data_IF_026155233167
#
_entry.id   IF_026155233167
#
_cell.length_a   1.000
_cell.length_b   1.000
_cell.length_c   1.000
_cell.angle_alpha   90.00
_cell.angle_beta   90.00
_cell.angle_gamma   90.00
#
_symmetry.space_group_name_H-M   'P 1'
#
loop_
_entity.id
_entity.type
_entity.pdbx_description
1 polymer ?
#
# COMPACT_ATOMS: atom_id res chain seq x y z
N UNK A 1 21.00 -5.84 2.34
CA UNK A 1 20.76 -7.16 1.50
C UNK A 1 19.60 -7.85 1.94
N UNK A 2 18.41 -8.65 1.32
CA UNK A 2 17.53 -9.01 1.55
C UNK A 2 17.72 -9.89 0.67
N UNK A 3 17.33 -11.33 1.02
CA UNK A 3 17.26 -13.05 0.38
C UNK A 3 15.84 -13.31 -0.08
N UNK A 4 15.83 -13.27 -1.69
CA UNK A 4 14.74 -13.83 -2.08
C UNK A 4 13.61 -14.94 -1.39
N UNK A 5 14.59 -15.85 -1.45
CA UNK A 5 14.42 -17.46 -0.94
C UNK A 5 15.23 -17.69 0.22
N UNK A 6 15.23 -17.32 1.35
CA UNK A 6 16.22 -17.89 2.70
C UNK A 6 16.54 -19.32 2.36
N UNK A 7 15.54 -20.42 2.36
CA UNK A 7 15.70 -21.47 2.36
C UNK A 7 16.18 -22.19 0.92
N UNK A 8 16.97 -21.41 0.38
CA UNK A 8 17.91 -21.94 -0.65
C UNK A 8 19.41 -22.31 0.65
N UNK A 9 19.61 -21.67 1.47
CA UNK A 9 20.80 -21.91 2.33
C UNK A 9 21.02 -23.59 2.52
N UNK A 10 19.74 -24.10 2.85
CA UNK A 10 19.87 -25.45 2.99
C UNK A 10 20.66 -26.79 1.76
N UNK A 11 20.41 -26.22 0.90
CA UNK A 11 21.18 -26.66 -0.24
C UNK A 11 22.69 -26.61 0.26
N UNK A 12 23.46 -25.40 1.08
CA UNK A 12 24.51 -25.91 0.90
C UNK A 12 25.38 -27.24 1.62
N UNK A 13 24.73 -27.98 2.73
CA UNK A 13 25.23 -29.32 2.98
C UNK A 13 25.42 -30.24 1.34
N UNK A 14 24.30 -30.03 1.07
CA UNK A 14 23.72 -30.59 -0.38
C UNK A 14 25.33 -30.80 -1.26
N UNK A 15 25.88 -29.53 -0.89
CA UNK A 15 26.98 -29.17 -2.05
C UNK A 15 28.46 -29.73 -1.55
N UNK A 16 28.20 -29.56 -0.15
CA UNK A 16 29.48 -30.47 0.34
C UNK A 16 29.56 -31.93 0.36
N UNK A 17 28.25 -32.38 0.37
CA UNK A 17 28.25 -33.92 0.27
C UNK A 17 28.66 -34.70 -1.29
N UNK A 18 28.24 -33.28 -2.20
CA UNK A 18 28.38 -34.05 -3.58
C UNK A 18 30.09 -33.62 -3.82
N UNK A 19 30.57 -32.60 -3.43
CA UNK A 19 31.99 -32.27 -3.44
C UNK A 19 33.18 -33.55 -2.73
N UNK A 20 32.53 -33.63 -1.30
CA UNK A 20 33.14 -34.62 -0.77
C UNK A 20 32.88 -36.29 -1.47
N UNK A 21 31.62 -36.78 -2.05
CA UNK A 21 31.91 -37.87 -2.99
C UNK A 21 32.41 -37.86 -4.14
N UNK A 22 32.37 -36.47 -4.96
CA UNK A 22 33.53 -36.29 -5.59
C UNK A 22 34.49 -36.29 -5.40
N UNK A 23 35.11 -36.16 -4.29
CA UNK A 23 36.75 -36.40 -3.99
C UNK A 23 36.94 -38.22 -3.45
N UNK A 24 35.97 -38.31 -3.11
CA UNK A 24 35.85 -40.33 -2.36
C UNK A 24 36.15 -40.74 -4.02
N UNK A 25 35.44 -40.62 -4.86
CA UNK A 25 35.23 -41.26 -6.27
C UNK A 25 36.88 -42.06 -6.57
N UNK A 26 36.94 -43.08 -6.63
CA UNK A 26 38.42 -43.72 -7.32
C UNK A 26 38.52 -43.49 -9.25
N UNK A 27 39.26 -43.27 -9.29
CA UNK A 27 39.61 -42.69 -10.36
C UNK A 27 40.50 -44.27 -11.10
N UNK A 28 39.69 -44.30 -12.54
CA UNK A 28 40.76 -45.49 -12.94
C UNK A 28 41.93 -45.75 -12.91
N UNK A 29 42.21 -46.57 -12.09
CA UNK A 29 43.96 -47.06 -12.11
C UNK A 29 44.63 -47.68 -13.27
N UNK A 30 45.27 -46.85 -13.83
CA UNK A 30 46.30 -48.20 -15.40
C UNK A 30 47.24 -48.75 -14.26
N UNK A 31 47.12 -49.85 -14.50
CA UNK A 31 48.84 -50.56 -13.68
C UNK A 31 49.62 -51.02 -14.66
N UNK A 32 50.64 -50.10 -14.09
CA UNK A 32 51.95 -50.12 -14.72
C UNK A 32 52.69 -50.66 -13.91
N UNK A 33 53.67 -51.77 -14.91
CA UNK A 33 54.34 -52.54 -14.41
C UNK A 33 55.25 -52.32 -13.85
N UNK A 34 56.31 -50.64 -13.70
CA UNK A 34 57.26 -50.02 -13.55
C UNK A 34 57.32 -48.60 -12.83
N UNK A 35 56.48 -49.11 -11.90
CA UNK A 35 56.50 -47.48 -10.93
C UNK A 35 57.55 -46.38 -10.65
N UNK A 36 58.90 -47.05 -10.66
CA UNK A 36 60.20 -46.36 -10.26
C UNK A 36 60.12 -45.12 -11.55
N UNK A 37 59.66 -44.85 -12.73
CA UNK A 37 59.92 -44.03 -13.44
C UNK A 37 59.23 -43.07 -13.25
N UNK A 38 58.50 -42.90 -12.56
CA UNK A 38 57.04 -41.91 -12.32
C UNK A 38 57.08 -41.44 -10.96
N UNK A 39 58.15 -41.85 -9.82
CA UNK A 39 58.46 -41.81 -8.29
C UNK A 39 58.72 -40.25 -8.38
N UNK A 40 59.15 -39.36 -8.91
CA UNK A 40 59.42 -38.00 -8.63
C UNK A 40 58.34 -37.00 -9.52
N UNK A 41 57.16 -37.38 -10.05
CA UNK A 41 56.42 -36.88 -10.60
C UNK A 41 55.13 -36.86 -9.64
N UNK A 42 54.80 -37.68 -9.15
CA UNK A 42 53.14 -37.76 -8.74
C UNK A 42 53.35 -37.13 -7.21
N UNK A 43 54.00 -36.61 -6.26
CA UNK A 43 53.93 -36.44 -4.82
C UNK A 43 52.97 -35.21 -4.65
N UNK A 44 52.79 -33.72 -5.15
CA UNK A 44 53.04 -32.45 -5.27
C UNK A 44 52.00 -32.19 -6.31
N UNK A 45 52.13 -32.38 -7.30
CA UNK A 45 50.81 -31.87 -8.33
C UNK A 45 49.90 -32.71 -8.47
N UNK A 46 49.71 -33.72 -7.68
CA UNK A 46 48.32 -34.90 -7.27
C UNK A 46 47.49 -34.02 -6.84
N UNK A 47 48.40 -33.76 -5.38
CA UNK A 47 47.86 -33.44 -4.14
C UNK A 47 47.03 -32.14 -4.21
N UNK A 48 48.03 -30.82 -5.40
CA UNK A 48 47.28 -29.41 -5.61
C UNK A 48 46.21 -29.82 -5.90
N UNK A 49 46.38 -30.61 -7.50
CA UNK A 49 44.92 -30.85 -8.58
C UNK A 49 44.01 -31.60 -7.89
N UNK A 50 44.25 -32.23 -6.94
CA UNK A 50 42.64 -32.93 -5.61
C UNK A 50 42.09 -31.73 -4.85
N UNK A 51 43.05 -31.11 -4.29
CA UNK A 51 42.98 -30.29 -3.23
C UNK A 51 42.35 -28.77 -4.08
N UNK A 52 42.80 -28.44 -5.61
CA UNK A 52 42.16 -27.25 -6.07
C UNK A 52 41.30 -27.28 -6.98
N UNK A 53 40.77 -29.15 -7.49
CA UNK A 53 39.07 -29.46 -7.85
C UNK A 53 38.61 -29.58 -6.69
N UNK A 54 38.38 -29.53 -5.66
CA UNK A 54 37.53 -29.71 -4.70
C UNK A 54 36.67 -28.35 -4.23
N UNK A 55 38.22 -27.65 -3.88
CA UNK A 55 37.76 -25.91 -3.31
C UNK A 55 37.32 -25.41 -4.39
N UNK A 56 37.68 -25.59 -5.60
CA UNK A 56 37.04 -24.92 -6.70
C UNK A 56 35.48 -25.13 -6.95
N UNK A 57 35.41 -26.58 -6.73
CA UNK A 57 33.57 -27.47 -6.58
C UNK A 57 32.98 -26.79 -5.50
N UNK A 58 33.25 -26.11 -4.51
CA UNK A 58 32.82 -25.37 -3.14
C UNK A 58 32.17 -24.63 -3.57
N UNK A 59 32.86 -23.64 -4.36
CA UNK A 59 32.93 -22.08 -4.28
C UNK A 59 32.05 -21.93 -5.57
N UNK A 60 32.36 -22.89 -6.91
CA UNK A 60 31.03 -22.87 -7.72
C UNK A 60 29.53 -23.35 -7.29
N UNK A 61 29.50 -24.17 -6.12
CA UNK A 61 28.49 -25.01 -5.71
C UNK A 61 27.46 -23.57 -4.73
N UNK A 62 28.54 -23.25 -3.66
CA UNK A 62 27.93 -22.47 -2.81
C UNK A 62 27.53 -21.04 -3.95
N UNK A 63 28.59 -20.30 -5.05
CA UNK A 63 27.82 -19.29 -5.91
C UNK A 63 26.30 -19.62 -5.97
N UNK A 64 26.23 -20.83 -6.39
CA UNK A 64 24.70 -21.46 -7.15
C UNK A 64 23.95 -21.25 -5.90
N UNK A 65 24.68 -21.26 -5.29
CA UNK A 65 23.37 -21.67 -3.83
C UNK A 65 23.04 -19.79 -3.66
N UNK A 66 24.03 -19.28 -3.49
CA UNK A 66 23.64 -17.54 -3.30
C UNK A 66 22.98 -17.30 -4.41
N UNK A 67 23.08 -17.66 -6.02
CA UNK A 67 22.59 -17.41 -6.98
C UNK A 67 20.45 -17.91 -6.69
N UNK A 68 20.38 -19.11 -6.18
CA UNK A 68 19.45 -19.32 -5.59
C UNK A 68 18.66 -18.87 -4.87
N UNK A 69 19.40 -18.35 -3.94
CA UNK A 69 19.59 -17.62 -2.61
C UNK A 69 18.29 -16.45 -2.74
N UNK A 70 19.07 -15.83 -4.12
CA UNK A 70 18.13 -14.44 -4.54
C UNK A 70 18.91 -13.15 -3.96
N UNK A 71 20.00 -12.55 -3.78
CA UNK A 71 20.45 -11.43 -3.12
C UNK A 71 20.07 -10.43 -4.24
N UNK A 72 18.99 -9.42 -3.16
CA UNK A 72 18.45 -8.53 -3.53
C UNK A 72 18.86 -6.85 -2.64
N UNK A 73 18.83 -5.82 -2.89
CA UNK A 73 18.45 -4.43 -2.42
C UNK A 73 17.77 -3.97 -3.24
N UNK A 74 16.81 -3.73 -1.92
CA UNK A 74 15.90 -2.64 -1.62
C UNK A 74 16.20 -1.37 -2.56
N UNK A 75 15.57 -0.66 -3.70
CA UNK A 75 15.79 0.40 -4.01
C UNK A 75 15.08 1.63 -3.29
N UNK A 76 16.07 2.41 -2.77
CA UNK A 76 15.74 3.30 -1.76
C UNK A 76 14.77 4.07 -2.52
N UNK A 77 14.77 5.13 -3.71
CA UNK A 77 13.97 5.71 -4.39
C UNK A 77 12.08 5.29 -4.65
N UNK A 78 12.35 3.97 -4.08
CA UNK A 78 10.51 3.13 -4.11
C UNK A 78 10.19 3.25 -3.13
N UNK A 79 10.81 3.61 -2.03
CA UNK A 79 10.38 3.56 -0.13
C UNK A 79 9.03 3.97 -0.19
N UNK A 80 8.13 3.09 0.15
CA UNK A 80 6.90 3.97 0.81
C UNK A 80 6.70 3.38 2.08
N UNK A 81 6.28 4.04 2.95
CA UNK A 81 6.05 3.99 4.36
C UNK A 81 5.20 2.54 4.42
N UNK A 82 5.27 1.67 4.92
CA UNK A 82 4.68 0.58 5.02
C UNK A 82 3.31 0.52 6.43
N UNK A 83 3.38 1.39 7.19
CA UNK A 83 2.06 2.05 8.06
C UNK A 83 1.70 2.99 7.62
N UNK A 84 1.35 3.40 6.62
CA UNK A 84 -0.06 4.05 5.46
C UNK A 84 -1.33 3.28 7.02
N UNK A 85 -2.17 4.54 6.48
CA UNK A 85 -3.57 4.31 6.79
C UNK A 85 -4.53 3.45 6.24
N UNK A 86 -5.71 3.39 6.21
CA UNK A 86 -6.67 2.87 5.16
C UNK A 86 -7.88 3.65 5.39
N UNK A 87 -8.10 5.09 4.64
CA UNK A 87 -8.72 5.78 4.94
C UNK A 87 -10.08 5.37 3.60
N UNK A 88 -11.31 5.20 3.97
CA UNK A 88 -12.47 5.32 3.11
C UNK A 88 -12.88 6.97 2.98
N UNK A 89 -13.00 7.62 2.01
CA UNK A 89 -13.78 8.92 1.60
C UNK A 89 -15.63 8.50 1.63
N UNK A 90 -16.80 8.57 1.90
CA UNK A 90 -18.05 8.30 2.29
C UNK A 90 -18.82 9.92 1.97
N UNK A 91 -18.71 10.17 0.50
CA UNK A 91 -19.03 11.31 0.02
C UNK A 91 -20.59 11.57 -0.43
N UNK A 92 -21.39 12.15 0.05
CA UNK A 92 -22.50 12.67 -0.19
C UNK A 92 -22.73 13.39 -1.87
N UNK A 93 -23.65 12.79 -2.53
CA UNK A 93 -23.48 13.68 -3.77
C UNK A 93 -25.02 13.52 -4.23
N UNK A 94 -25.95 13.76 -2.65
CA UNK A 94 -27.33 14.18 -2.94
C UNK A 94 -27.64 15.56 -3.48
N UNK A 95 -29.05 15.89 -3.53
CA UNK A 95 -29.26 16.93 -4.61
C UNK A 95 -28.83 18.61 -3.23
N UNK A 96 -28.73 18.04 -2.35
CA UNK A 96 -28.33 19.20 -1.64
C UNK A 96 -26.77 20.04 -1.98
N UNK A 97 -25.67 18.98 -2.13
CA UNK A 97 -24.50 19.00 -2.45
C UNK A 97 -24.55 19.94 -3.71
N UNK A 98 -25.95 20.49 -4.87
CA UNK A 98 -25.69 21.45 -5.35
C UNK A 98 -25.30 22.49 -5.21
N UNK A 99 -25.72 23.26 -3.90
CA UNK A 99 -25.75 24.41 -3.09
C UNK A 99 -24.54 25.12 -3.64
N UNK A 100 -24.61 26.38 -3.94
CA UNK A 100 -23.00 27.04 -3.82
C UNK A 100 -22.32 27.86 -2.21
N UNK A 101 -21.34 27.55 -2.64
CA UNK A 101 -20.37 27.87 -1.67
C UNK A 101 -19.25 28.67 -2.01
N UNK A 102 -18.83 29.50 -0.75
CA UNK A 102 -17.83 30.28 -1.45
C UNK A 102 -16.32 29.28 -1.63
N UNK A 103 -15.47 29.33 -2.03
CA UNK A 103 -14.48 28.67 -1.96
C UNK A 103 -13.15 29.18 -1.15
N UNK A 104 -13.22 30.34 -2.13
CA UNK A 104 -12.03 31.41 -1.29
C UNK A 104 -12.23 33.07 -1.46
N UNK A 105 -11.51 33.96 -0.45
CA UNK A 105 -12.22 35.42 -0.62
C UNK A 105 -12.42 36.25 -1.46
N UNK A 106 -11.39 35.38 -2.69
CA UNK A 106 -11.61 36.24 -4.14
C UNK A 106 -12.59 35.19 -5.56
N UNK A 107 -12.78 34.25 -4.95
CA UNK A 107 -13.31 33.20 -5.66
C UNK A 107 -15.14 32.80 -6.08
N UNK A 108 -15.16 33.05 -7.33
CA UNK A 108 -16.78 33.09 -7.46
C UNK A 108 -17.13 31.65 -6.43
N UNK A 109 -18.38 32.19 -6.48
CA UNK A 109 -19.16 30.89 -5.81
C UNK A 109 -18.91 29.18 -6.46
N UNK A 110 -18.58 28.02 -6.19
CA UNK A 110 -18.93 27.24 -6.65
C UNK A 110 -19.85 26.21 -5.47
N UNK A 111 -20.34 24.78 -6.29
CA UNK A 111 -21.17 23.69 -5.69
C UNK A 111 -20.50 23.21 -4.86
N UNK A 112 -21.43 22.95 -3.27
CA UNK A 112 -20.60 22.35 -2.13
C UNK A 112 -19.93 20.65 -2.45
N UNK A 113 -19.88 19.89 -3.51
CA UNK A 113 -19.90 18.94 -4.20
C UNK A 113 -18.48 19.33 -4.60
N UNK A 114 -18.38 20.56 -5.72
CA UNK A 114 -17.33 20.93 -6.43
C UNK A 114 -15.93 21.49 -5.12
N UNK A 115 -16.55 22.21 -4.06
CA UNK A 115 -15.98 22.25 -2.59
C UNK A 115 -15.26 21.34 -2.37
N UNK A 116 -16.04 19.93 -1.91
CA UNK A 116 -15.78 18.38 -1.60
C UNK A 116 -14.76 18.21 -2.40
N UNK A 117 -14.43 17.75 -3.46
CA UNK A 117 -14.07 17.32 -4.90
C UNK A 117 -12.61 17.85 -4.54
N UNK A 118 -12.65 19.61 -5.11
CA UNK A 118 -11.14 20.42 -4.45
C UNK A 118 -10.52 19.70 -3.11
N UNK A 119 -11.23 19.99 -2.22
CA UNK A 119 -10.47 19.72 -1.04
C UNK A 119 -10.02 18.33 -0.46
N UNK A 120 -10.91 17.20 -1.22
CA UNK A 120 -10.60 16.52 -0.49
C UNK A 120 -9.11 15.68 -1.68
N UNK A 121 -9.07 16.22 -3.01
CA UNK A 121 -7.98 16.03 -3.83
C UNK A 121 -6.89 16.90 -3.35
N UNK A 122 -6.73 17.74 -2.44
CA UNK A 122 -5.96 18.57 -1.99
C UNK A 122 -5.55 17.35 -0.75
N UNK A 123 -6.33 17.01 0.12
CA UNK A 123 -5.70 16.49 0.88
C UNK A 123 -5.17 14.78 0.47
N UNK A 124 -5.47 14.87 -0.23
CA UNK A 124 -4.72 12.90 -0.88
C UNK A 124 -3.20 13.47 -1.79
N UNK A 125 -3.15 14.64 -2.79
CA UNK A 125 -2.41 14.73 -4.16
C UNK A 125 -1.18 16.06 -2.69
N UNK A 126 -1.58 16.49 -2.20
CA UNK A 126 -1.13 17.77 -1.41
C UNK A 126 -1.09 18.77 -2.64
N UNK A 127 0.00 20.14 -2.22
CA UNK A 127 -0.34 20.99 -3.05
C UNK A 127 -0.74 22.66 -2.45
N UNK A 128 -0.62 23.51 -3.13
CA UNK A 128 -0.38 25.25 -2.34
C UNK A 128 -2.46 25.46 -2.17
N UNK A 129 -2.83 25.92 -1.29
CA UNK A 129 -4.00 26.66 -1.56
C UNK A 129 -3.57 28.08 -2.28
N UNK A 130 -4.55 28.82 -2.62
CA UNK A 130 -4.97 30.38 -3.16
C UNK A 130 -4.04 31.26 -1.57
N UNK A 131 -4.57 30.74 -0.59
CA UNK A 131 -4.15 31.29 0.54
C UNK A 131 -2.23 31.24 0.54
N UNK A 132 -1.60 30.04 -0.19
CA UNK A 132 -0.52 29.96 0.26
C UNK A 132 0.05 28.86 1.29
N UNK A 133 -1.07 27.95 2.15
CA UNK A 133 -0.69 27.29 2.75
C UNK A 133 -0.32 26.06 2.06
N UNK A 134 0.52 25.01 2.60
CA UNK A 134 0.80 23.78 2.05
C UNK A 134 0.35 22.61 2.47
N UNK A 135 -0.34 22.00 1.64
CA UNK A 135 -0.51 20.20 2.21
C UNK A 135 0.15 19.34 1.74
N UNK A 136 1.28 18.64 2.58
CA UNK A 136 1.78 17.37 2.13
C UNK A 136 1.53 16.24 1.39
N UNK A 137 -0.05 16.11 1.56
CA UNK A 137 -0.42 14.98 0.99
C UNK A 137 -0.15 13.32 1.37
N UNK A 138 -1.14 12.66 0.85
CA UNK A 138 -0.79 11.50 1.53
C UNK A 138 -0.39 10.29 0.38
N UNK A 139 0.34 10.31 0.20
CA UNK A 139 1.29 9.27 -0.47
C UNK A 139 1.35 7.90 -0.54
N UNK A 140 1.06 7.67 1.07
CA UNK A 140 1.12 6.28 1.76
C UNK A 140 0.19 5.72 2.39
N UNK A 141 -0.82 6.33 2.28
CA UNK A 141 -2.27 5.84 2.57
C UNK A 141 -2.96 5.11 1.77
N UNK A 142 -3.67 4.01 1.89
CA UNK A 142 -4.64 3.23 1.16
C UNK A 142 -6.15 4.07 1.04
N UNK A 143 -6.26 5.07 0.16
CA UNK A 143 -7.26 5.89 -0.08
C UNK A 143 -8.66 5.08 -0.93
N UNK A 144 -9.67 5.29 -0.74
CA UNK A 144 -11.11 4.55 -1.58
C UNK A 144 -12.13 5.82 -1.34
N UNK A 145 -12.66 5.82 -2.40
CA UNK A 145 -14.17 6.75 -2.59
C UNK A 145 -15.37 5.97 -2.75
N UNK A 146 -16.14 6.18 -1.75
CA UNK A 146 -17.95 5.85 -2.17
C UNK A 146 -18.54 6.61 -1.94
N UNK A 147 -19.54 6.82 -2.92
CA UNK A 147 -20.42 7.88 -2.94
C UNK A 147 -21.77 7.46 -2.75
N UNK A 148 -22.29 8.68 -2.19
CA UNK A 148 -24.27 8.01 -2.17
C UNK A 148 -24.92 9.10 -2.07
N UNK A 149 -26.48 9.14 -2.55
CA UNK A 149 -27.42 9.74 -2.44
C UNK A 149 -28.52 8.71 -1.81
N UNK A 150 -29.50 8.36 -2.39
CA UNK A 150 -30.70 7.40 -2.14
C UNK A 150 -30.10 5.72 -1.85
N UNK A 151 -29.13 5.32 -2.93
CA UNK A 151 -28.10 3.86 -2.94
C UNK A 151 -26.68 4.34 -2.63
N UNK A 152 -25.66 3.90 -1.79
CA UNK A 152 -24.38 3.76 -1.74
C UNK A 152 -23.62 2.90 -3.13
N UNK A 153 -22.69 3.49 -3.26
CA UNK A 153 -21.49 2.77 -4.41
C UNK A 153 -20.37 3.51 -4.48
N UNK A 154 -19.23 2.14 -4.51
CA UNK A 154 -17.73 2.25 -4.23
C UNK A 154 -17.83 2.55 -5.65
N UNK A 155 -16.89 4.31 -5.96
CA UNK A 155 -16.33 4.80 -7.19
C UNK A 155 -15.37 4.43 -7.39
N UNK A 156 -14.50 4.05 -6.02
CA UNK A 156 -13.18 3.71 -6.04
C UNK A 156 -12.62 2.46 -4.81
N UNK A 157 -12.33 1.61 -5.20
CA UNK A 157 -11.68 0.56 -3.72
C UNK A 157 -10.44 1.22 -3.26
N UNK A 158 -10.28 0.70 -2.18
CA UNK A 158 -8.78 1.18 -1.27
C UNK A 158 -7.47 1.12 -2.47
N UNK A 159 -7.01 2.11 -2.39
CA UNK A 159 -5.48 1.69 -3.60
C UNK A 159 -4.78 3.04 -3.04
N UNK A 160 -3.56 2.24 -3.54
CA UNK A 160 -2.48 3.27 -3.32
C UNK A 160 -2.15 4.29 -4.65
N UNK A 161 -2.73 4.09 -5.81
CA UNK A 161 -2.99 4.17 -6.97
C UNK A 161 -3.37 5.94 -7.03
N UNK A 162 -3.48 6.63 -6.35
CA UNK A 162 -4.26 7.96 -6.26
C UNK A 162 -4.01 8.93 -7.74
N UNK A 163 -2.97 8.87 -8.33
CA UNK A 163 -2.91 9.67 -9.39
C UNK A 163 -3.92 9.02 -11.13
N UNK A 164 -3.57 7.68 -10.84
CA UNK A 164 -4.50 7.68 -11.88
C UNK A 164 -6.22 7.08 -11.66
N UNK A 165 -6.10 6.60 -10.42
CA UNK A 165 -7.42 6.17 -10.60
C UNK A 165 -7.95 6.71 -9.49
N UNK A 166 -7.73 7.03 -8.45
CA UNK A 166 -8.59 7.98 -7.30
C UNK A 166 -8.96 9.38 -8.17
N UNK A 167 -8.08 10.15 -8.67
CA UNK A 167 -7.89 11.54 -9.35
C UNK A 167 -8.76 11.22 -10.47
N UNK A 168 -8.89 10.33 -11.08
CA UNK A 168 -10.17 10.24 -12.62
C UNK A 168 -11.75 10.10 -11.81
N UNK A 169 -11.91 9.21 -11.01
CA UNK A 169 -12.91 8.87 -10.59
C UNK A 169 -13.92 10.00 -9.89
N UNK A 170 -12.52 10.53 -9.05
CA UNK A 170 -13.48 11.72 -8.37
C UNK A 170 -13.53 13.37 -9.43
N UNK A 171 -13.02 13.54 -10.26
CA UNK A 171 -13.30 14.54 -11.45
C UNK A 171 -14.57 14.19 -12.05
N UNK A 172 -15.27 12.82 -12.32
CA UNK A 172 -16.50 12.41 -12.93
C UNK A 172 -17.47 12.70 -11.44
N UNK A 173 -17.54 13.05 -11.02
CA UNK A 173 -18.25 13.37 -9.83
C UNK A 173 -19.75 13.93 -9.93
N UNK A 174 -20.71 13.78 -10.01
CA UNK A 174 -22.05 14.66 -10.82
C UNK A 174 -23.28 14.82 -9.47
N UNK A 175 -23.54 15.59 -8.74
CA UNK A 175 -24.58 15.30 -8.10
C UNK A 175 -25.91 14.85 -8.70
N UNK A 176 -26.55 13.80 -7.93
CA UNK A 176 -27.74 13.22 -8.30
C UNK A 176 -29.11 14.24 -8.36
N UNK A 177 -29.69 14.18 -9.07
CA UNK A 177 -31.24 14.59 -9.34
C UNK A 177 -32.29 13.60 -9.64
N UNK A 178 -33.41 14.42 -8.99
CA UNK A 178 -34.62 13.52 -9.13
C UNK A 178 -35.18 12.44 -7.90
N UNK A 179 -35.36 11.42 -8.72
CA UNK A 179 -35.59 10.46 -7.43
C UNK A 179 -34.58 9.76 -6.61
N UNK A 180 -33.26 9.78 -6.89
CA UNK A 180 -32.07 9.23 -6.66
C UNK A 180 -31.42 10.11 -5.77
N UNK A 181 -32.14 11.58 -5.57
CA UNK A 181 -31.58 12.45 -4.86
C UNK A 181 -31.53 12.15 -3.54
N UNK A 182 -32.31 11.45 -2.83
CA UNK A 182 -32.54 10.79 -1.40
C UNK A 182 -31.20 10.69 -0.90
N UNK A 183 -30.76 10.93 0.32
CA UNK A 183 -29.69 10.66 1.31
C UNK A 183 -30.10 9.59 2.40
N UNK A 184 -28.84 8.56 2.44
CA UNK A 184 -29.20 7.47 3.13
C UNK A 184 -27.64 7.31 3.72
N UNK A 185 -27.18 7.88 4.60
CA UNK A 185 -26.08 7.94 5.42
C UNK A 185 -25.76 6.39 6.06
N UNK A 186 -26.59 5.77 6.42
CA UNK A 186 -26.90 4.27 7.54
C UNK A 186 -26.16 3.34 6.22
N UNK A 187 -26.60 3.07 4.83
CA UNK A 187 -26.15 1.93 3.92
C UNK A 187 -24.59 2.36 3.63
N UNK A 188 -24.28 3.96 3.31
CA UNK A 188 -23.35 4.74 3.14
C UNK A 188 -22.38 4.33 3.96
N UNK A 189 -21.82 4.48 5.13
CA UNK A 189 -21.71 4.02 6.01
C UNK A 189 -20.93 3.11 6.61
N UNK A 190 -21.91 1.53 6.35
CA UNK A 190 -22.05 -0.05 6.23
C UNK A 190 -20.94 -0.10 5.03
N UNK A 191 -21.15 0.20 3.66
CA UNK A 191 -20.55 0.06 2.77
C UNK A 191 -19.26 0.46 2.62
N UNK A 192 -18.65 1.25 2.95
CA UNK A 192 -17.23 1.81 3.83
C UNK A 192 -16.82 1.25 4.43
N UNK A 193 -17.58 0.55 5.87
CA UNK A 193 -16.89 -0.25 6.55
C UNK A 193 -16.66 -1.45 6.12
N UNK A 194 -17.28 -2.09 5.79
CA UNK A 194 -17.16 -3.59 4.41
C UNK A 194 -15.80 -3.50 4.00
N UNK A 195 -15.36 -2.50 3.23
CA UNK A 195 -14.53 -2.27 2.35
C UNK A 195 -12.83 -2.12 3.26
N UNK A 196 -12.70 -0.94 4.66
CA UNK A 196 -12.04 -1.10 5.61
C UNK A 196 -12.10 -2.31 6.17
N UNK A 197 -12.91 -3.02 6.50
CA UNK A 197 -12.93 -4.38 7.15
C UNK A 197 -12.26 -5.12 6.24
N UNK A 198 -12.42 -5.42 4.80
CA UNK A 198 -11.55 -6.22 4.22
C UNK A 198 -9.82 -5.91 4.27
N UNK A 199 -9.33 -4.53 4.57
CA UNK A 199 -8.05 -4.00 4.37
C UNK A 199 -6.97 -4.29 5.48
N UNK A 200 -5.97 -4.85 5.17
CA UNK A 200 -4.88 -5.67 6.27
C UNK A 200 -4.31 -4.48 7.17
N UNK A 201 -4.70 -3.49 7.00
CA UNK A 201 -3.96 -2.14 7.61
C UNK A 201 -4.60 -2.20 9.14
N UNK A 202 -3.54 -1.83 10.38
CA UNK A 202 -3.76 -1.78 11.57
C UNK A 202 -4.81 -0.63 12.13
N UNK A 203 -4.61 0.53 11.21
CA UNK A 203 -5.35 1.71 11.41
C UNK A 203 -6.06 1.92 10.26
N UNK A 204 -7.38 2.32 10.67
CA UNK A 204 -8.41 2.21 9.35
C UNK A 204 -9.46 3.49 10.02
N UNK A 205 -9.75 4.00 9.04
CA UNK A 205 -10.54 5.36 9.09
C UNK A 205 -11.69 5.61 8.17
N UNK A 206 -12.66 5.76 8.75
CA UNK A 206 -14.24 6.20 7.85
C UNK A 206 -14.31 8.04 7.37
N UNK A 207 -13.90 8.67 6.52
CA UNK A 207 -14.39 9.82 6.61
C UNK A 207 -15.70 10.12 5.97
N UNK A 208 -16.98 10.44 6.69
CA UNK A 208 -18.33 10.63 6.30
C UNK A 208 -18.11 12.26 6.09
N UNK A 209 -18.35 12.57 4.65
CA UNK A 209 -19.09 14.00 4.00
C UNK A 209 -20.32 14.41 3.91
N UNK A 210 -21.56 14.54 4.43
CA UNK A 210 -22.41 14.99 4.64
C UNK A 210 -23.47 15.94 5.33
N UNK A 211 -24.54 16.47 4.89
CA UNK A 211 -25.51 17.37 5.92
C UNK A 211 -26.01 16.58 6.86
N UNK A 212 -25.66 15.53 6.95
CA UNK A 212 -26.36 14.61 8.04
C UNK A 212 -27.80 14.38 7.27
N UNK A 213 -28.63 14.82 6.86
CA UNK A 213 -29.92 14.37 6.22
C UNK A 213 -30.43 13.29 6.01
N UNK A 214 -31.20 12.38 6.89
CA UNK A 214 -31.08 11.60 6.12
C UNK A 214 -32.43 11.10 5.75
N UNK A 215 -33.20 11.37 4.20
CA UNK A 215 -34.36 11.44 3.78
C UNK A 215 -34.95 10.02 3.31
N UNK A 216 -33.53 9.12 2.87
CA UNK A 216 -34.36 7.83 2.49
C UNK A 216 -34.36 6.89 3.71
N UNK A 217 -35.47 6.63 3.59
CA UNK A 217 -35.57 5.87 5.10
C UNK A 217 -36.60 4.67 4.02
N UNK A 218 -36.06 3.77 4.31
CA UNK A 218 -37.06 2.28 4.12
C UNK A 218 -36.47 1.26 5.35
N UNK A 219 -38.00 0.07 5.25
CA UNK A 219 -37.62 -0.89 6.48
C UNK A 219 -36.06 -1.60 6.47
N UNK A 220 -35.82 -1.69 5.44
CA UNK A 220 -34.37 -2.53 5.10
C UNK A 220 -32.99 -1.81 5.05
N UNK A 221 -33.12 -0.26 4.99
CA UNK A 221 -31.67 0.36 5.30
C UNK A 221 -31.57 0.80 6.61
N UNK A 222 -30.12 0.69 6.93
CA UNK A 222 -29.47 0.82 8.58
C UNK A 222 -29.77 1.74 8.62
N UNK A 223 -30.13 2.30 9.96
CA UNK A 223 -30.21 3.57 10.69
C UNK A 223 -28.70 4.42 10.75
N UNK A 224 -28.37 5.34 10.78
CA UNK A 224 -26.95 6.19 10.89
C UNK A 224 -26.70 5.73 12.13
N UNK A 225 -26.85 5.69 13.24
CA UNK A 225 -26.30 5.26 14.80
C UNK A 225 -26.19 3.71 14.69
N UNK A 226 -27.00 3.01 13.99
CA UNK A 226 -26.79 1.41 13.82
C UNK A 226 -24.80 1.23 13.33
N UNK A 227 -25.38 2.34 11.83
CA UNK A 227 -23.65 1.99 11.70
C UNK A 227 -23.01 2.63 12.11
N UNK A 228 -22.87 3.43 12.78
CA UNK A 228 -21.92 3.86 14.01
C UNK A 228 -21.57 3.05 15.41
N UNK A 229 -22.64 2.03 15.82
CA UNK A 229 -22.65 0.95 16.11
C UNK A 229 -21.52 0.29 16.04
N UNK A 230 -22.12 -0.03 14.47
CA UNK A 230 -20.65 -1.13 13.59
C UNK A 230 -19.58 -0.77 13.69
N UNK A 231 -19.83 0.25 13.32
CA UNK A 231 -17.85 0.88 12.82
C UNK A 231 -17.28 0.93 14.64
N UNK A 232 -18.01 1.26 15.58
CA UNK A 232 -17.21 1.36 16.69
C UNK A 232 -16.82 0.20 17.42
N UNK A 233 -18.02 -1.06 17.08
CA UNK A 233 -17.76 -2.39 17.43
C UNK A 233 -16.30 -2.89 16.88
N UNK A 234 -16.20 -2.45 15.46
CA UNK A 234 -15.14 -2.88 14.39
C UNK A 234 -13.31 -1.87 14.73
N UNK A 235 -14.04 -0.80 15.88
CA UNK A 235 -12.46 -0.16 16.26
C UNK A 235 -12.33 0.79 15.25
N UNK A 236 -13.44 1.12 14.13
CA UNK A 236 -12.99 1.96 13.20
C UNK A 236 -13.40 3.73 13.88
N UNK A 237 -12.59 4.57 13.55
CA UNK A 237 -12.87 6.05 13.95
C UNK A 237 -13.46 6.66 12.14
N UNK A 238 -14.75 7.28 12.99
CA UNK A 238 -15.33 8.14 11.81
C UNK A 238 -15.87 9.43 12.42
N UNK A 239 -14.76 9.97 11.40
CA UNK A 239 -14.83 11.80 11.20
C UNK A 239 -15.77 11.89 10.76
N UNK A 240 -16.48 13.30 10.73
CA UNK A 240 -18.05 13.56 10.08
C UNK A 240 -17.90 14.87 9.70
N UNK A 241 -17.62 15.11 8.39
CA UNK A 241 -17.86 16.64 7.93
C UNK A 241 -18.78 17.38 7.55
N UNK A 242 -19.10 18.18 8.10
CA UNK A 242 -20.24 19.12 7.50
C UNK A 242 -20.37 19.98 6.63
N UNK A 243 -20.73 19.76 5.65
CA UNK A 243 -20.25 21.19 4.41
C UNK A 243 -21.29 22.26 4.37
N UNK A 244 -22.32 21.81 5.28
CA UNK A 244 -23.78 22.41 4.90
C UNK A 244 -23.33 23.74 5.85
N UNK A 245 -23.48 25.01 5.81
CA UNK A 245 -23.80 26.44 6.33
C UNK A 245 -25.03 26.42 7.05
N UNK A 246 -24.79 27.75 7.69
CA UNK A 246 -25.71 28.35 8.62
C UNK A 246 -27.32 28.23 7.15
N UNK A 247 -28.15 27.85 7.74
CA UNK A 247 -29.52 28.33 6.80
C UNK A 247 -29.70 29.48 6.93
N UNK A 248 -29.89 29.93 5.61
CA UNK A 248 -31.33 31.29 5.40
C UNK A 248 -31.93 32.01 6.44
N UNK A 249 -32.23 33.18 6.60
CA UNK A 249 -32.89 33.44 7.85
C UNK A 249 -34.69 33.69 7.81
N UNK A 250 -34.81 33.26 6.43
CA UNK A 250 -36.01 33.14 6.27
C UNK A 250 -36.03 31.84 6.20
N UNK A 251 -35.36 30.70 5.93
CA UNK A 251 -36.04 29.40 6.02
C UNK A 251 -37.02 28.78 6.94
N UNK A 252 -37.95 27.67 6.76
CA UNK A 252 -39.09 27.57 7.16
C UNK A 252 -38.64 26.50 8.60
N UNK A 253 -39.17 26.59 9.89
CA UNK A 253 -38.65 25.85 11.07
C UNK A 253 -38.78 24.36 10.95
N UNK A 254 -39.38 23.88 9.88
CA UNK A 254 -39.25 22.80 9.43
C UNK A 254 -37.88 22.24 9.18
N UNK A 255 -37.37 22.85 8.22
CA UNK A 255 -36.10 22.96 6.94
C UNK A 255 -34.45 23.58 8.87
N UNK A 256 -35.27 23.90 9.39
CA UNK A 256 -34.31 24.00 10.71
C UNK A 256 -34.30 23.07 11.76
N UNK A 257 -35.54 22.84 11.94
CA UNK A 257 -35.27 21.49 12.85
C UNK A 257 -34.82 20.10 11.97
N UNK A 258 -34.73 19.97 10.67
CA UNK A 258 -34.01 18.81 9.71
C UNK A 258 -32.65 18.90 9.86
N UNK A 259 -32.14 20.18 9.71
CA UNK A 259 -30.72 20.41 9.47
C UNK A 259 -29.98 20.54 11.43
N UNK A 260 -30.68 20.70 12.17
CA UNK A 260 -30.40 20.29 13.85
C UNK A 260 -30.41 18.87 13.68
N UNK A 261 -31.58 18.15 13.79
CA UNK A 261 -31.07 16.58 13.60
C UNK A 261 -30.25 16.34 12.75
N UNK A 262 -29.98 16.62 11.62
CA UNK A 262 -28.95 16.41 10.58
C UNK A 262 -27.53 16.15 11.34
N UNK A 263 -27.52 17.59 11.98
CA UNK A 263 -25.94 17.87 12.58
C UNK A 263 -25.60 17.19 13.99
N UNK A 264 -27.00 17.03 14.66
CA UNK A 264 -26.84 15.95 15.94
C UNK A 264 -26.49 14.33 15.66
N UNK A 265 -27.03 14.33 14.40
CA UNK A 265 -27.15 12.79 13.78
C UNK A 265 -25.12 12.23 13.95
N UNK A 266 -24.71 13.53 12.97
CA UNK A 266 -23.38 13.78 12.70
C UNK A 266 -22.41 13.68 13.93
N UNK A 267 -22.91 14.45 15.07
CA UNK A 267 -21.98 14.40 16.25
C UNK A 267 -22.08 13.26 16.61
N UNK A 268 -23.59 12.67 16.87
CA UNK A 268 -23.05 11.31 17.42
C UNK A 268 -22.84 10.00 16.36
N UNK A 269 -22.87 10.03 15.53
CA UNK A 269 -21.59 9.31 15.15
C UNK A 269 -20.45 8.97 14.94
N UNK A 270 -19.85 10.73 15.66
CA UNK A 270 -18.47 10.88 15.73
C UNK A 270 -17.86 10.24 16.83
N UNK A 271 -19.39 10.89 17.96
CA UNK A 271 -18.37 10.48 19.74
C UNK A 271 -18.65 8.67 19.61
N UNK A 272 -19.54 8.25 19.20
CA UNK A 272 -19.95 6.84 19.06
C UNK A 272 -18.95 6.10 18.75
N UNK A 273 -17.76 6.42 17.61
CA UNK A 273 -16.75 5.88 17.13
C UNK A 273 -15.52 6.54 17.32
N UNK A 274 -15.52 7.63 18.32
CA UNK A 274 -14.32 8.29 18.69
C UNK A 274 -13.93 8.73 17.43
N UNK A 275 -14.43 9.51 16.82
CA UNK A 275 -14.17 10.46 15.76
C UNK A 275 -14.08 11.45 16.31
N UNK A 276 -14.15 12.83 15.20
CA UNK A 276 -14.22 13.93 15.45
C UNK A 276 -15.59 14.89 14.19
N UNK A 277 -16.59 15.66 15.37
CA UNK A 277 -17.58 16.18 13.89
C UNK A 277 -16.67 17.39 13.52
N UNK A 278 -16.49 18.37 12.23
CA UNK A 278 -16.08 19.00 11.75
C UNK A 278 -16.71 19.58 11.05
N UNK A 279 -17.30 21.34 11.67
CA UNK A 279 -17.98 22.30 10.64
C UNK A 279 -17.32 22.73 9.69
N UNK A 280 -18.03 22.50 8.48
CA UNK A 280 -17.10 23.43 6.85
C UNK A 280 -18.40 24.15 6.44
N UNK A 281 -18.86 25.31 6.89
CA UNK A 281 -19.63 26.28 6.35
C UNK A 281 -19.25 27.16 4.85
N UNK A 282 -17.89 26.70 4.51
CA UNK A 282 -17.24 27.52 3.65
C UNK A 282 -16.21 26.60 2.88
N UNK A 283 -15.65 26.99 1.60
CA UNK A 283 -14.39 26.44 1.66
C UNK A 283 -12.95 26.46 2.11
N UNK A 284 -13.01 27.45 2.79
CA UNK A 284 -11.88 27.65 3.48
C UNK A 284 -12.17 26.66 4.91
N UNK A 285 -13.37 26.80 5.68
CA UNK A 285 -13.51 26.07 6.76
C UNK A 285 -13.71 24.32 6.47
N UNK A 286 -13.57 24.26 5.04
CA UNK A 286 -13.41 22.61 4.16
C UNK A 286 -12.38 22.40 4.63
N UNK A 287 -11.45 23.05 3.98
CA UNK A 287 -10.24 22.89 3.90
C UNK A 287 -9.33 22.78 5.27
N UNK A 288 -9.80 23.74 6.21
CA UNK A 288 -9.24 23.37 7.45
C UNK A 288 -10.07 21.88 8.22
N UNK A 289 -11.34 21.58 7.92
CA UNK A 289 -11.43 20.48 8.25
C UNK A 289 -10.23 18.77 7.65
N UNK A 290 -10.22 19.47 6.49
CA UNK A 290 -9.16 18.57 6.11
C UNK A 290 -7.88 18.28 6.42
N UNK A 291 -7.64 19.46 6.88
CA UNK A 291 -5.83 19.73 7.83
C UNK A 291 -6.18 19.32 9.28
N UNK A 292 -7.34 19.61 9.94
CA UNK A 292 -7.42 19.10 11.58
C UNK A 292 -7.03 17.63 11.40
N UNK A 293 -7.71 17.04 10.46
CA UNK A 293 -7.92 15.28 10.03
C UNK A 293 -6.68 15.05 9.78
N UNK A 294 -5.79 15.86 8.85
CA UNK A 294 -4.48 14.89 8.55
C UNK A 294 -3.38 15.06 9.60
N UNK A 295 -3.68 15.97 10.84
CA UNK A 295 -2.89 16.40 11.88
C UNK A 295 -2.90 14.76 12.70
N UNK A 296 -4.62 14.85 13.15
CA UNK A 296 -5.30 13.74 13.90
C UNK A 296 -4.63 12.35 13.50
N UNK A 297 -4.89 12.05 11.75
CA UNK A 297 -4.45 10.74 11.74
C UNK A 297 -2.99 10.72 10.49
N UNK A 298 -2.24 11.59 11.31
CA UNK A 298 -1.00 11.06 10.50
C UNK A 298 0.33 10.37 11.55
N UNK A 299 0.05 8.85 10.94
CA UNK A 299 0.66 8.02 11.60
C UNK A 299 2.17 8.24 11.03
N UNK A 300 3.24 7.98 12.61
CA UNK A 300 4.64 8.27 12.02
C UNK A 300 5.54 7.01 11.08
N UNK A 301 5.50 7.53 10.41
CA UNK A 301 6.24 5.92 9.11
C UNK A 301 7.37 5.27 9.58
N UNK A 302 7.26 4.63 10.59
CA UNK A 302 7.53 3.79 11.16
C UNK A 302 8.84 2.26 10.52
N UNK A 303 8.14 2.08 9.29
CA UNK A 303 8.72 0.87 8.58
C UNK A 303 8.60 1.47 6.73
N UNK A 304 9.04 1.27 6.51
CA UNK A 304 9.49 1.20 4.72
C UNK A 304 8.98 -0.24 3.67
N UNK A 305 7.56 -0.27 3.21
CA UNK A 305 8.12 -0.86 1.88
C UNK A 305 8.32 -0.98 0.56
N UNK A 306 9.82 -1.32 0.18
CA UNK A 306 10.18 -1.37 -1.20
C UNK A 306 9.68 -2.02 -2.16
N UNK A 307 9.23 -1.11 -3.24
CA UNK A 307 8.11 -1.18 -4.52
C UNK A 307 9.17 -1.71 -5.27
N UNK A 308 10.36 -1.63 -5.44
CA UNK A 308 11.12 -2.51 -6.23
C UNK A 308 12.39 -2.80 -5.87
N UNK A 309 12.87 -3.87 -5.90
CA UNK A 309 14.36 -4.20 -5.33
C UNK A 309 15.09 -4.86 -6.99
N UNK A 310 16.42 -4.22 -6.44
CA UNK A 310 17.83 -4.42 -7.71
C UNK A 310 18.20 -6.06 -7.27
N UNK A 311 18.42 -6.94 -7.53
CA UNK A 311 18.36 -8.50 -7.91
C UNK A 311 19.49 -8.49 -8.44
N UNK A 312 20.65 -9.02 -8.14
CA UNK A 312 21.69 -9.60 -7.94
C UNK A 312 22.07 -11.16 -8.09
N UNK A 313 20.94 -11.82 -8.29
CA UNK A 313 21.21 -12.89 -8.67
C UNK A 313 21.99 -13.57 -10.22
N UNK A 314 21.96 -12.61 -11.04
CA UNK A 314 22.56 -12.78 -12.73
C UNK A 314 24.14 -12.77 -12.58
N UNK A 315 24.40 -11.53 -11.85
CA UNK A 315 25.78 -11.79 -11.17
C UNK A 315 26.14 -13.19 -10.59
N UNK A 316 25.09 -13.63 -9.93
CA UNK A 316 26.08 -14.52 -9.34
C UNK A 316 25.98 -15.58 -10.11
N UNK A 317 24.91 -16.01 -10.80
CA UNK A 317 25.24 -17.09 -12.14
C UNK A 317 26.72 -16.71 -12.96
N UNK A 318 26.55 -15.38 -13.33
CA UNK A 318 27.53 -15.49 -14.47
C UNK A 318 28.92 -15.44 -13.55
N UNK A 319 28.91 -15.38 -12.28
CA UNK A 319 30.40 -15.75 -11.43
C UNK A 319 30.41 -16.84 -11.38
N UNK A 320 29.22 -18.28 -11.29
CA UNK A 320 28.97 -19.34 -11.65
C UNK A 320 29.40 -20.16 -12.24
N UNK A 321 28.92 -19.56 -13.63
CA UNK A 321 29.40 -19.89 -14.90
C UNK A 321 30.79 -20.20 -15.13
N UNK A 322 31.20 -18.99 -14.99
CA UNK A 322 32.73 -18.34 -15.25
C UNK A 322 33.41 -19.63 -14.62
N UNK A 323 33.23 -19.24 -13.46
CA UNK A 323 33.94 -20.60 -12.22
C UNK A 323 34.14 -22.13 -12.41
N UNK A 324 32.69 -22.63 -13.30
CA UNK A 324 32.74 -23.70 -14.13
C UNK A 324 33.37 -24.10 -14.87
N UNK A 325 33.45 -22.75 -15.99
CA UNK A 325 34.89 -22.91 -17.42
C UNK A 325 35.80 -22.76 -16.76
N UNK A 326 36.38 -21.90 -16.04
CA UNK A 326 37.85 -21.57 -15.67
C UNK A 326 38.11 -23.37 -15.18
N UNK A 327 37.22 -23.93 -14.23
CA UNK A 327 37.80 -25.35 -13.44
C UNK A 327 37.54 -26.09 -14.67
N UNK A 328 36.69 -26.36 -15.39
CA UNK A 328 36.97 -27.26 -16.74
C UNK A 328 38.47 -26.91 -17.48
N UNK A 329 38.84 -25.68 -18.07
CA UNK A 329 39.62 -25.41 -18.19
C UNK A 329 41.09 -25.92 -17.78
N UNK A 330 41.05 -25.88 -16.07
CA UNK A 330 42.41 -26.27 -15.50
C UNK A 330 42.42 -27.74 -15.46
N UNK A 331 41.07 -28.34 -15.17
CA UNK A 331 41.36 -29.69 -15.34
C UNK A 331 41.89 -30.69 -16.40
N UNK A 332 41.66 -29.38 -17.71
CA UNK A 332 41.87 -30.33 -19.22
C UNK A 332 43.27 -29.74 -19.69
N UNK A 333 43.88 -28.66 -18.73
CA UNK A 333 45.17 -28.32 -18.64
C UNK A 333 46.50 -28.41 -18.03
N UNK A 334 46.32 -28.07 -16.75
CA UNK A 334 47.19 -27.64 -15.63
C UNK A 334 47.19 -28.96 -14.86
N UNK A 335 45.87 -29.49 -14.53
CA UNK A 335 45.42 -30.78 -13.27
C UNK A 335 45.15 -31.77 -13.94
N UNK A 336 45.58 -32.30 -15.45
CA UNK A 336 45.37 -33.07 -16.31
C UNK A 336 46.72 -34.32 -15.37
N UNK A 337 45.71 -34.99 -14.59
CA UNK A 337 46.03 -36.36 -14.18
C UNK A 337 46.15 -37.27 -15.27
N UNK A 338 47.08 -37.90 -15.73
CA UNK A 338 46.82 -38.67 -16.68
C UNK A 338 46.42 -40.13 -15.77
N UNK A 339 45.53 -40.97 -16.62
CA UNK A 339 44.75 -41.97 -16.30
C UNK A 339 45.46 -42.76 -15.18
#
# INVERSE_FOLDING_TARGET
>A
MQFACPQAWWLLPLVFVAAWWWFRQRRAAVCYSEVRLFGELCGRRAWISRGGGLLGRLVVGSLLVLACAGPRLPDERTRLPAEGIAIIMVMDVSGSMNEPVRWSDEASEISRLEAARRAFLLFVFGGNTPEGEEFPGRPSDAIGLVTFAAVPRTVCPLTFNHASVLRQQVERLEPKAGIDAGTNVGDAMAEGLIRLQAAPHLRKVLILLSDGEHTHITEDNLRPRQAAQLAANLGISVYTIDPAGELPADSTPEMRQNRDIGRQTLQDIATMTGGQYLSAHDGIALREAFRQLDHLERAPATTYLYRRYFEYYPQAITAALVGLLLLRWLETTWWRTLP
#
